data_IF_000482127502
#
_entry.id   IF_000482127502
#
_cell.length_a   1.000
_cell.length_b   1.000
_cell.length_c   1.000
_cell.angle_alpha   90.00
_cell.angle_beta   90.00
_cell.angle_gamma   90.00
#
_symmetry.space_group_name_H-M   'P 1'
#
loop_
_entity.id
_entity.type
_entity.pdbx_description
1 polymer ?
#
# COMPACT_ATOMS: atom_id res chain seq x y z
N UNK A 1 46.04 2.59 13.62
CA UNK A 1 45.16 2.72 14.89
C UNK A 1 44.37 3.97 13.86
N UNK A 2 43.38 3.22 13.25
CA UNK A 2 42.24 2.84 13.20
C UNK A 2 40.76 4.07 13.28
N UNK A 3 40.46 4.19 11.69
CA UNK A 3 39.25 4.55 11.87
C UNK A 3 38.16 3.72 10.82
N UNK A 4 37.36 3.86 12.03
CA UNK A 4 35.90 3.66 12.15
C UNK A 4 35.61 4.72 13.00
N UNK A 5 33.94 4.79 12.49
CA UNK A 5 33.02 4.40 12.19
C UNK A 5 31.99 4.89 11.21
N UNK A 6 31.88 4.48 10.22
CA UNK A 6 30.24 4.84 9.12
C UNK A 6 29.49 4.12 9.54
N UNK A 7 28.50 4.95 10.70
CA UNK A 7 27.14 4.45 10.89
C UNK A 7 26.11 5.23 10.84
N UNK A 8 26.24 5.85 9.55
CA UNK A 8 24.72 6.76 9.28
C UNK A 8 23.16 5.45 9.69
N UNK A 9 23.19 5.96 11.03
CA UNK A 9 21.43 5.91 11.24
C UNK A 9 20.75 6.32 10.55
N UNK A 10 19.72 5.48 9.93
CA UNK A 10 18.77 5.65 9.02
C UNK A 10 17.29 6.13 9.65
N UNK A 11 17.22 6.34 11.21
CA UNK A 11 16.71 6.82 11.83
C UNK A 11 16.19 8.37 11.65
N UNK A 12 16.73 9.02 11.23
CA UNK A 12 16.50 10.15 11.41
C UNK A 12 16.17 11.55 10.26
N UNK A 13 15.95 11.26 9.10
CA UNK A 13 15.73 11.79 7.94
C UNK A 13 14.42 11.70 7.11
N UNK A 14 13.64 10.75 7.52
CA UNK A 14 12.37 11.45 7.27
C UNK A 14 11.00 11.76 8.31
N UNK A 15 11.11 12.80 8.54
CA UNK A 15 10.19 13.36 9.86
C UNK A 15 8.86 14.50 8.50
N UNK A 16 8.26 13.82 7.66
CA UNK A 16 7.20 14.42 7.62
C UNK A 16 5.94 13.34 6.54
N UNK A 17 6.12 12.34 7.52
CA UNK A 17 5.40 10.69 6.60
C UNK A 17 3.45 11.11 7.20
N UNK A 18 2.63 11.65 6.56
CA UNK A 18 1.64 11.97 7.77
C UNK A 18 1.10 10.16 7.27
N UNK A 19 1.07 9.64 8.26
CA UNK A 19 0.27 7.97 9.02
C UNK A 19 -1.19 8.57 8.92
N UNK A 20 -2.07 8.37 7.92
CA UNK A 20 -3.68 8.43 8.58
C UNK A 20 -4.45 7.12 8.87
N UNK A 21 -4.74 7.19 9.48
CA UNK A 21 -5.61 5.54 10.21
C UNK A 21 -7.39 6.06 9.76
N UNK A 22 -8.04 5.21 8.96
CA UNK A 22 -9.47 5.37 8.83
C UNK A 22 -9.75 4.11 9.38
N UNK A 23 -11.04 4.07 9.91
CA UNK A 23 -11.54 2.80 10.39
C UNK A 23 -12.61 2.71 8.86
N UNK A 24 -13.33 1.51 8.78
CA UNK A 24 -14.75 0.65 8.30
C UNK A 24 -15.54 -0.10 8.98
N UNK A 25 -16.84 -0.37 8.40
CA UNK A 25 -17.10 -1.83 9.09
C UNK A 25 -18.16 -2.61 8.10
N UNK A 26 -18.04 -3.73 8.11
CA UNK A 26 -18.57 -4.78 6.85
C UNK A 26 -19.69 -4.42 7.21
N UNK A 27 -20.75 -3.96 8.15
CA UNK A 27 -22.30 -3.73 8.48
C UNK A 27 -23.14 -4.73 8.36
N UNK A 28 -22.67 -5.87 8.29
CA UNK A 28 -23.63 -7.20 8.91
C UNK A 28 -22.84 -8.42 9.39
N UNK A 29 -23.34 -9.10 10.11
CA UNK A 29 -22.30 -10.22 10.75
C UNK A 29 -21.99 -11.34 10.08
N UNK A 30 -23.06 -11.58 8.74
CA UNK A 30 -22.48 -12.45 7.58
C UNK A 30 -21.46 -12.39 6.68
N UNK A 31 -21.41 -10.91 6.67
CA UNK A 31 -19.81 -10.43 5.54
C UNK A 31 -19.01 -10.52 6.73
N UNK A 32 -19.29 -10.34 7.88
CA UNK A 32 -17.84 -10.69 8.97
C UNK A 32 -17.74 -12.58 8.96
N UNK A 33 -18.24 -13.06 8.90
CA UNK A 33 -18.05 -14.66 8.69
C UNK A 33 -17.40 -14.92 7.91
N UNK A 34 -17.97 -14.47 6.53
CA UNK A 34 -17.49 -14.62 5.72
C UNK A 34 -15.97 -14.21 5.13
N UNK A 35 -15.78 -12.81 5.91
CA UNK A 35 -14.00 -12.70 5.73
C UNK A 35 -12.91 -13.46 6.51
N UNK A 36 -13.80 -14.39 7.49
CA UNK A 36 -12.84 -14.95 8.48
C UNK A 36 -12.42 -16.59 7.73
N UNK A 37 -13.29 -16.38 6.44
CA UNK A 37 -13.01 -17.62 6.15
C UNK A 37 -12.37 -17.79 4.82
N UNK A 38 -11.61 -16.22 4.14
CA UNK A 38 -11.06 -16.38 3.40
C UNK A 38 -10.18 -16.68 3.28
N UNK A 39 -9.43 -17.33 1.83
CA UNK A 39 -8.11 -17.79 1.69
C UNK A 39 -7.25 -16.48 1.71
N UNK A 40 -5.55 -16.59 1.91
CA UNK A 40 -4.62 -15.61 2.29
C UNK A 40 -5.22 -14.65 0.46
N UNK A 41 -5.23 -15.26 -0.18
CA UNK A 41 -5.47 -15.09 -1.83
C UNK A 41 -6.47 -13.94 -1.68
N UNK A 42 -7.43 -14.66 -1.32
CA UNK A 42 -8.90 -13.89 -1.18
C UNK A 42 -9.16 -12.95 -0.30
N UNK A 43 -8.63 -12.73 0.50
CA UNK A 43 -8.11 -11.88 1.66
C UNK A 43 -7.59 -10.40 1.23
N UNK A 44 -6.46 -10.99 0.83
CA UNK A 44 -5.73 -9.89 -0.19
C UNK A 44 -6.39 -9.00 -1.10
N UNK A 45 -7.27 -9.85 -2.20
CA UNK A 45 -7.92 -9.04 -3.00
C UNK A 45 -8.91 -8.90 -2.58
N UNK A 46 -9.68 -8.82 -1.70
CA UNK A 46 -10.39 -7.93 -1.00
C UNK A 46 -9.68 -6.76 0.24
N UNK A 47 -8.87 -7.03 0.23
CA UNK A 47 -8.33 -6.05 0.95
C UNK A 47 -7.81 -5.00 -0.27
N UNK A 48 -7.36 -5.16 -1.33
CA UNK A 48 -6.98 -4.69 -2.83
C UNK A 48 -8.58 -3.76 -2.86
N UNK A 49 -9.57 -4.58 -2.84
CA UNK A 49 -10.91 -3.53 -2.92
C UNK A 49 -11.42 -2.21 -2.00
N UNK A 50 -11.05 -2.69 -0.96
CA UNK A 50 -11.03 -1.27 0.10
C UNK A 50 -9.94 -0.68 0.30
N UNK A 51 -8.69 -0.89 0.22
CA UNK A 51 -8.01 0.17 -0.26
C UNK A 51 -8.36 0.65 -1.78
N UNK A 52 -8.81 0.43 -2.59
CA UNK A 52 -8.69 1.21 -3.61
C UNK A 52 -10.39 2.14 -3.71
N UNK A 53 -11.38 1.74 -2.98
CA UNK A 53 -12.48 2.29 -2.33
C UNK A 53 -12.26 3.91 -1.54
N UNK A 54 -11.52 3.29 -0.75
CA UNK A 54 -10.95 4.43 0.58
C UNK A 54 -10.44 5.62 -0.73
N UNK A 55 -9.14 5.38 -1.16
CA UNK A 55 -8.56 5.68 -2.31
C UNK A 55 -9.53 6.97 -3.17
N UNK A 56 -10.74 6.09 -3.88
CA UNK A 56 -11.11 6.87 -4.76
C UNK A 56 -12.28 8.12 -3.76
N UNK A 57 -12.72 7.74 -2.86
CA UNK A 57 -13.42 8.37 -1.71
C UNK A 57 -12.54 9.32 -1.32
N UNK A 58 -11.55 9.29 -1.47
CA UNK A 58 -10.25 10.89 -0.85
C UNK A 58 -10.26 11.27 -1.83
N UNK A 59 -10.95 10.96 -3.62
CA UNK A 59 -10.71 12.15 -5.16
C UNK A 59 -9.31 11.55 -5.62
N UNK A 60 -8.95 10.30 -5.07
CA UNK A 60 -7.98 9.24 -6.10
C UNK A 60 -8.39 9.25 -7.30
N UNK A 61 -7.41 8.72 -8.13
CA UNK A 61 -8.15 8.16 -9.57
C UNK A 61 -7.43 6.84 -8.97
N UNK A 62 -8.38 5.47 -9.38
CA UNK A 62 -7.37 4.38 -9.20
C UNK A 62 -7.70 3.78 -11.12
N UNK A 63 -6.05 3.71 -11.52
CA UNK A 63 -6.40 3.15 -12.54
C UNK A 63 -6.73 1.61 -13.22
N UNK A 64 -5.97 1.03 -12.32
CA UNK A 64 -5.94 -0.16 -12.52
C UNK A 64 -5.80 -1.19 -10.47
N UNK A 65 -6.36 -2.40 -10.57
CA UNK A 65 -5.98 -3.44 -9.61
C UNK A 65 -5.00 -4.58 -10.46
N UNK A 66 -4.24 -5.17 -9.22
CA UNK A 66 -3.58 -6.31 -9.69
C UNK A 66 -2.86 -5.81 -11.24
N UNK A 67 -2.50 -4.83 -11.54
CA UNK A 67 -1.52 -5.05 -12.55
C UNK A 67 -0.63 -5.50 -13.01
N UNK A 68 0.05 -6.54 -14.37
CA UNK A 68 0.51 -7.59 -14.51
C UNK A 68 1.56 -7.43 -15.70
N UNK A 69 3.13 -7.60 -15.27
CA UNK A 69 3.41 -6.95 -16.88
C UNK A 69 4.83 -8.59 -16.50
N UNK A 70 5.37 -9.21 -17.31
CA UNK A 70 6.51 -10.06 -17.66
C UNK A 70 7.78 -9.80 -16.41
N UNK A 71 7.61 -8.75 -15.63
CA UNK A 71 8.90 -8.08 -14.59
C UNK A 71 7.94 -8.18 -13.34
N UNK A 72 6.51 -8.14 -13.16
CA UNK A 72 6.37 -8.17 -11.87
C UNK A 72 5.09 -7.71 -11.67
N UNK A 73 4.74 -7.07 -10.34
CA UNK A 73 3.31 -6.72 -10.25
C UNK A 73 2.76 -5.68 -9.88
N UNK A 74 1.91 -5.00 -9.95
CA UNK A 74 1.60 -3.98 -8.73
C UNK A 74 -0.01 -3.84 -8.60
N UNK A 75 -0.16 -3.66 -7.05
CA UNK A 75 -1.22 -4.28 -6.40
C UNK A 75 -2.23 -2.93 -6.95
N UNK A 76 -1.90 -1.76 -6.74
CA UNK A 76 -2.48 -0.60 -7.26
C UNK A 76 -1.51 0.51 -8.12
N UNK A 77 -2.43 0.98 -9.22
CA UNK A 77 -1.55 2.35 -9.88
C UNK A 77 -2.67 3.42 -9.82
N UNK A 78 -2.42 4.78 -9.26
CA UNK A 78 -3.17 5.69 -8.78
C UNK A 78 -3.18 7.15 -8.93
N UNK A 79 -3.74 8.15 -9.16
CA UNK A 79 -3.03 9.38 -9.61
C UNK A 79 -3.69 10.26 -8.37
N UNK A 80 -2.58 10.93 -6.88
CA UNK A 80 -2.96 11.83 -6.07
C UNK A 80 -3.23 12.67 -6.89
N UNK A 81 -4.43 13.59 -7.02
CA UNK A 81 -4.65 15.09 -7.23
C UNK A 81 -3.80 16.11 -6.52
N UNK A 82 -3.57 15.76 -5.09
CA UNK A 82 -3.04 16.87 -4.32
C UNK A 82 -1.39 16.94 -4.55
N UNK A 83 -0.80 15.92 -4.89
CA UNK A 83 0.68 15.70 -4.99
C UNK A 83 0.70 15.70 -6.46
N UNK A 84 0.00 15.73 -7.29
CA UNK A 84 0.35 15.58 -8.65
C UNK A 84 1.17 14.60 -9.17
N UNK A 85 0.92 13.37 -8.61
CA UNK A 85 1.66 12.46 -8.18
C UNK A 85 1.05 10.94 -9.31
N UNK A 86 1.76 10.27 -9.54
CA UNK A 86 1.20 8.81 -10.37
C UNK A 86 1.75 7.83 -9.04
N UNK A 87 1.49 7.16 -8.02
CA UNK A 87 1.57 6.31 -7.10
C UNK A 87 1.08 4.91 -7.40
N UNK A 88 2.29 4.19 -7.25
CA UNK A 88 1.96 2.82 -6.96
C UNK A 88 1.70 2.70 -5.58
N UNK A 89 0.41 1.52 -5.14
CA UNK A 89 0.10 1.44 -4.05
C UNK A 89 0.16 0.05 -3.43
N UNK A 90 1.37 -0.10 -2.94
CA UNK A 90 0.96 -1.62 -2.42
C UNK A 90 0.48 -1.91 -0.94
N UNK A 91 -0.19 -2.80 -1.21
CA UNK A 91 -1.21 -3.33 -0.26
C UNK A 91 -1.14 -4.54 0.89
N UNK A 92 -1.22 -4.51 1.89
CA UNK A 92 -0.89 -5.39 2.88
C UNK A 92 -2.18 -5.78 3.41
N UNK A 93 -3.00 -6.99 3.74
CA UNK A 93 -4.08 -6.97 4.34
C UNK A 93 -3.68 -8.16 5.53
N UNK A 94 -3.73 -7.95 6.52
CA UNK A 94 -3.58 -9.32 7.33
C UNK A 94 -5.40 -9.41 8.62
N UNK A 95 -5.40 -9.73 9.81
CA UNK A 95 -5.70 -10.42 10.83
C UNK A 95 -5.65 -9.65 11.77
N UNK A 96 -6.36 -8.99 12.92
CA UNK A 96 -5.67 -8.54 13.99
C UNK A 96 -5.44 -9.90 15.15
N UNK A 97 -4.24 -9.49 15.64
CA UNK A 97 -3.21 -10.78 16.45
C UNK A 97 -2.42 -11.37 15.52
N UNK A 98 -2.63 -10.76 14.37
CA UNK A 98 -1.39 -11.88 13.02
C UNK A 98 0.05 -11.06 14.03
N UNK A 99 1.10 -12.26 14.33
CA UNK A 99 2.24 -12.12 14.71
C UNK A 99 3.30 -11.06 14.15
N UNK A 100 2.93 -10.65 12.82
CA UNK A 100 3.44 -9.64 12.12
C UNK A 100 3.08 -8.28 11.93
N UNK A 101 4.01 -6.79 12.45
CA UNK A 101 3.38 -5.86 12.33
C UNK A 101 2.89 -5.28 10.88
N UNK A 102 1.67 -4.59 10.87
CA UNK A 102 0.77 -4.22 9.51
C UNK A 102 1.65 -3.25 9.00
N UNK A 103 2.85 -2.66 9.55
CA UNK A 103 3.57 -1.93 8.51
C UNK A 103 5.13 -2.65 9.30
N UNK A 104 5.33 -4.10 8.03
CA UNK A 104 6.58 -4.54 7.87
C UNK A 104 7.02 -3.75 7.01
N UNK A 105 8.67 -3.11 7.61
CA UNK A 105 9.28 -2.48 6.82
C UNK A 105 9.27 -3.01 5.23
N UNK A 106 9.05 -2.41 3.90
CA UNK A 106 9.24 -3.06 2.69
C UNK A 106 10.73 -3.11 2.30
N UNK A 107 11.33 -4.16 1.93
CA UNK A 107 13.06 -4.22 1.96
C UNK A 107 13.18 -2.94 0.63
N UNK A 108 14.61 -2.84 0.54
CA UNK A 108 15.00 -1.69 -0.77
C UNK A 108 14.95 -2.44 -1.61
N UNK A 109 15.13 -3.49 -2.17
CA UNK A 109 15.05 -4.56 -2.76
C UNK A 109 13.67 -4.19 -4.09
N UNK A 110 12.45 -4.48 -3.20
CA UNK A 110 11.08 -4.46 -3.05
C UNK A 110 10.61 -3.14 -3.52
N UNK A 111 11.13 -2.41 -3.10
CA UNK A 111 11.03 -0.64 -3.42
C UNK A 111 11.92 -0.10 -4.41
N UNK A 112 13.10 -1.08 -4.79
CA UNK A 112 13.26 -0.58 -6.20
C UNK A 112 12.52 -1.49 -7.34
N UNK A 113 12.17 -2.32 -7.47
CA UNK A 113 11.09 -2.79 -8.07
C UNK A 113 9.80 -2.31 -8.24
N UNK A 114 9.37 -2.01 -7.39
CA UNK A 114 7.99 -1.28 -7.76
C UNK A 114 8.36 0.04 -8.18
N UNK A 115 8.82 0.79 -8.26
CA UNK A 115 9.67 2.06 -8.91
C UNK A 115 9.69 1.30 -10.11
N UNK A 116 10.34 0.81 -10.43
CA UNK A 116 10.51 -0.02 -11.91
C UNK A 116 9.50 -0.17 -12.48
N UNK A 117 8.41 -1.15 -11.72
CA UNK A 117 7.26 -1.23 -12.27
C UNK A 117 6.24 -0.54 -12.78
N UNK A 118 6.43 0.60 -11.90
CA UNK A 118 5.73 1.63 -12.02
C UNK A 118 6.18 2.96 -13.34
N UNK A 119 7.48 3.20 -13.40
CA UNK A 119 7.79 3.65 -14.51
C UNK A 119 7.35 2.78 -16.06
N UNK A 120 7.35 1.24 -15.74
CA UNK A 120 6.83 0.54 -17.33
C UNK A 120 5.85 0.66 -17.23
N UNK A 121 4.54 1.07 -16.87
CA UNK A 121 3.30 0.85 -16.46
C UNK A 121 3.26 2.35 -16.91
N UNK A 122 3.83 3.47 -16.66
CA UNK A 122 3.26 5.31 -17.35
C UNK A 122 3.51 5.02 -18.58
N UNK A 123 4.89 3.95 -19.25
CA UNK A 123 5.30 4.23 -20.42
C UNK A 123 4.38 3.56 -21.17
N UNK A 124 3.89 2.14 -20.44
CA UNK A 124 2.41 1.49 -21.04
C UNK A 124 1.18 2.71 -21.39
N UNK A 125 1.22 3.29 -20.71
CA UNK A 125 0.20 4.06 -20.55
C UNK A 125 -0.12 5.11 -21.49
N UNK A 126 1.24 6.25 -21.50
CA UNK A 126 1.11 7.18 -22.13
C UNK A 126 1.47 8.46 -21.56
N UNK A 127 0.44 8.03 -19.97
CA UNK A 127 0.78 9.25 -18.88
C UNK A 127 1.66 9.90 -18.83
N UNK A 128 1.32 11.74 -18.47
CA UNK A 128 2.53 12.11 -18.42
C UNK A 128 2.35 12.72 -16.82
N UNK A 129 2.93 12.13 -15.86
CA UNK A 129 3.25 12.26 -14.32
C UNK A 129 4.11 13.10 -13.81
N UNK A 130 4.22 14.35 -13.18
CA UNK A 130 5.93 15.33 -12.88
C UNK A 130 5.55 14.38 -11.36
N UNK A 131 5.36 14.04 -10.89
CA UNK A 131 5.86 13.10 -9.50
C UNK A 131 5.52 11.25 -9.73
N UNK A 132 6.22 10.36 -9.43
CA UNK A 132 6.17 9.49 -9.05
C UNK A 132 6.53 9.25 -7.58
N UNK A 133 5.92 7.95 -6.82
CA UNK A 133 5.76 7.69 -5.55
C UNK A 133 5.38 6.32 -5.24
N UNK A 134 5.56 5.96 -4.32
CA UNK A 134 5.10 4.72 -3.65
C UNK A 134 4.69 4.46 -2.45
N UNK A 135 3.44 4.16 -2.00
CA UNK A 135 2.54 4.75 -0.73
C UNK A 135 2.43 3.21 -0.31
N UNK A 136 2.26 2.52 0.89
CA UNK A 136 1.84 1.62 1.79
C UNK A 136 0.50 1.75 2.48
N UNK A 137 -0.46 0.89 1.76
CA UNK A 137 -1.81 0.53 2.27
C UNK A 137 -1.59 -0.61 3.50
N UNK A 138 -2.05 -0.61 4.84
CA UNK A 138 -1.97 -1.32 5.67
C UNK A 138 -3.11 -1.40 5.56
N UNK A 139 -3.99 -2.81 5.86
CA UNK A 139 -5.62 -3.25 6.16
C UNK A 139 -5.13 -4.31 7.64
N UNK A 140 -5.94 -3.75 8.43
CA UNK A 140 -6.39 -5.10 9.67
C UNK A 140 -7.95 -5.31 10.20
N UNK A 141 -8.02 -6.36 9.78
CA UNK A 141 -9.26 -7.12 9.66
C UNK A 141 -9.58 -7.33 11.44
N UNK A 142 -10.20 -6.62 12.05
CA UNK A 142 -10.96 -7.02 13.69
C UNK A 142 -12.22 -8.22 13.00
N UNK A 143 -12.09 -8.72 14.36
CA UNK A 143 -13.17 -10.56 14.87
C UNK A 143 -14.73 -9.78 14.36
N UNK A 144 -14.92 -8.63 14.73
CA UNK A 144 -15.99 -7.46 14.69
C UNK A 144 -16.61 -7.44 13.02
N UNK A 145 -15.99 -7.79 12.15
CA UNK A 145 -15.84 -7.57 10.62
C UNK A 145 -16.11 -5.86 10.51
N UNK A 146 -15.16 -5.40 11.39
CA UNK A 146 -14.56 -4.11 11.57
C UNK A 146 -12.93 -4.51 10.75
N UNK A 147 -12.78 -3.37 10.16
CA UNK A 147 -11.39 -2.64 9.98
C UNK A 147 -10.53 -1.53 9.89
N UNK A 148 -9.38 -1.46 10.09
CA UNK A 148 -8.99 0.04 10.25
C UNK A 148 -7.80 -0.36 9.05
N UNK A 149 -7.54 0.91 8.08
CA UNK A 149 -6.63 1.15 7.01
C UNK A 149 -5.89 2.47 7.79
N UNK A 150 -4.42 1.78 7.43
CA UNK A 150 -3.56 3.10 7.70
C UNK A 150 -2.53 3.12 6.16
N UNK A 151 -2.60 4.25 6.20
CA UNK A 151 -2.24 4.91 4.69
C UNK A 151 -0.57 5.40 5.18
N UNK A 152 0.46 5.10 4.52
CA UNK A 152 1.80 5.30 4.59
C UNK A 152 2.12 6.27 3.20
N UNK A 153 2.37 7.48 2.87
CA UNK A 153 2.79 8.18 1.74
C UNK A 153 4.32 7.89 1.70
N UNK A 154 4.65 7.71 0.69
CA UNK A 154 6.14 8.24 0.67
C UNK A 154 7.61 7.19 1.08
N UNK A 155 7.40 5.76 0.80
CA UNK A 155 7.86 4.70 1.68
C UNK A 155 9.22 4.32 1.13
N UNK A 156 9.13 5.18 -0.11
CA UNK A 156 10.45 4.86 -1.11
C UNK A 156 11.84 5.87 -0.98
#
# INVERSE_FOLDING_TARGET
MSSESYGMSLAESARSSSERADDGSLGDPTATASVERLTPRELGQWGESIAANELAARGWTVHGRNWRCRSGELDLVCTDPQRHAVVAVEVKTRHAGSRVPAVEAISREKLARLRRLLVQWIADQQIHAPHLAVDLVAITVHREGTWTLTHIEDIA
#
